data_IF_787628305363
#
_entry.id   IF_787628305363
#
_cell.length_a   1.000
_cell.length_b   1.000
_cell.length_c   1.000
_cell.angle_alpha   90.00
_cell.angle_beta   90.00
_cell.angle_gamma   90.00
#
_symmetry.space_group_name_H-M   'P 1'
#
loop_
_entity.id
_entity.type
_entity.pdbx_description
1 polymer ?
#
# COMPACT_ATOMS: atom_id res chain seq x y z
N UNK A 1 0.28 27.71 -19.10
CA UNK A 1 -0.38 26.62 -19.37
C UNK A 1 0.57 25.69 -19.17
N UNK A 2 1.67 25.38 -19.93
CA UNK A 2 3.10 24.64 -20.01
C UNK A 2 3.51 23.99 -18.81
N UNK A 3 3.74 24.79 -17.65
CA UNK A 3 4.50 25.05 -16.45
C UNK A 3 3.03 23.82 -16.01
N UNK A 4 2.18 23.80 -15.87
CA UNK A 4 1.45 22.91 -14.51
C UNK A 4 1.07 21.59 -15.71
N UNK A 5 0.61 21.82 -17.24
CA UNK A 5 0.95 20.80 -17.83
C UNK A 5 1.85 19.38 -17.50
N UNK A 6 3.63 20.17 -17.81
CA UNK A 6 4.65 19.66 -17.39
C UNK A 6 4.42 18.94 -15.79
N UNK A 7 4.22 19.55 -14.53
CA UNK A 7 3.80 18.98 -13.50
C UNK A 7 2.88 18.14 -13.55
N UNK A 8 1.58 17.82 -13.81
CA UNK A 8 0.96 16.60 -14.01
C UNK A 8 1.58 15.82 -14.88
N UNK A 9 2.10 15.92 -16.16
CA UNK A 9 2.72 14.76 -16.88
C UNK A 9 4.16 13.79 -15.42
N UNK A 10 4.63 14.86 -15.01
CA UNK A 10 5.74 14.28 -13.87
C UNK A 10 4.46 13.50 -12.49
N UNK A 11 3.93 13.76 -12.03
CA UNK A 11 3.37 13.45 -11.24
C UNK A 11 2.39 11.94 -11.76
N UNK A 12 1.81 11.54 -13.25
CA UNK A 12 1.81 10.43 -13.89
C UNK A 12 2.46 9.50 -13.52
N UNK A 13 3.84 10.25 -14.61
CA UNK A 13 5.19 9.14 -15.06
C UNK A 13 5.29 8.67 -13.21
N UNK A 14 5.50 9.34 -11.61
CA UNK A 14 6.20 8.80 -10.98
C UNK A 14 4.87 8.37 -10.09
N UNK A 15 3.38 8.04 -10.83
CA UNK A 15 2.84 7.57 -10.17
C UNK A 15 2.61 6.00 -10.76
N UNK A 16 3.19 6.05 -11.71
CA UNK A 16 3.11 4.55 -13.09
C UNK A 16 4.18 3.92 -12.34
N UNK A 17 5.85 4.58 -12.16
CA UNK A 17 6.84 4.17 -11.55
C UNK A 17 6.83 3.73 -9.69
N UNK A 18 5.76 4.47 -9.07
CA UNK A 18 5.57 3.77 -7.79
C UNK A 18 3.96 2.58 -7.65
N UNK A 19 3.38 2.59 -8.81
CA UNK A 19 2.28 1.48 -9.38
C UNK A 19 3.19 -0.19 -9.59
N UNK A 20 4.37 0.21 -10.35
CA UNK A 20 5.03 -0.97 -10.89
C UNK A 20 5.82 -1.54 -9.52
N UNK A 21 6.33 -0.23 -8.94
CA UNK A 21 7.31 -0.30 -7.73
C UNK A 21 6.48 -1.99 -6.99
N UNK A 22 5.27 -0.75 -6.97
CA UNK A 22 4.23 -1.71 -5.37
C UNK A 22 3.96 -3.13 -5.97
N UNK A 23 3.58 -3.45 -7.65
CA UNK A 23 3.47 -4.34 -8.35
C UNK A 23 4.64 -5.37 -7.79
N UNK A 24 5.95 -5.13 -8.34
CA UNK A 24 7.04 -5.81 -8.11
C UNK A 24 7.52 -6.39 -6.43
N UNK A 25 7.40 -5.20 -5.88
CA UNK A 25 7.57 -5.33 -4.27
C UNK A 25 6.30 -6.82 -3.44
N UNK A 26 5.01 -6.50 -3.74
CA UNK A 26 4.12 -7.59 -3.68
C UNK A 26 4.27 -9.08 -4.47
N UNK A 27 5.02 -9.21 -5.54
CA UNK A 27 4.99 -10.48 -6.25
C UNK A 27 6.73 -10.86 -5.38
N UNK A 28 7.37 -10.79 -4.23
CA UNK A 28 8.21 -10.89 -3.52
C UNK A 28 7.10 -10.97 -3.00
N UNK A 29 6.85 -12.66 -2.53
CA UNK A 29 5.47 -12.76 -1.45
C UNK A 29 6.25 -14.26 -0.68
N UNK A 30 5.55 -14.73 -0.09
CA UNK A 30 5.38 -15.78 0.91
C UNK A 30 3.82 -16.24 1.31
N UNK A 31 3.43 -17.84 0.53
CA UNK A 31 2.47 -18.14 1.30
C UNK A 31 2.17 -18.20 2.23
N UNK A 32 0.73 -18.30 2.64
CA UNK A 32 0.25 -17.67 4.31
C UNK A 32 0.13 -19.65 4.79
N UNK A 33 0.26 -19.87 6.25
CA UNK A 33 0.28 -21.29 6.08
C UNK A 33 -1.16 -22.12 6.28
N UNK A 34 -2.46 -20.80 6.33
CA UNK A 34 -3.40 -21.44 6.23
C UNK A 34 -3.93 -22.20 4.99
N UNK A 35 -3.09 -21.74 3.81
CA UNK A 35 -3.35 -22.05 2.35
C UNK A 35 -3.91 -20.83 1.85
N UNK A 36 -4.54 -20.00 2.25
CA UNK A 36 -5.09 -18.99 1.65
C UNK A 36 -4.52 -17.61 1.99
N UNK A 37 -4.26 -16.81 0.99
CA UNK A 37 -3.77 -15.58 0.54
C UNK A 37 -1.92 -15.88 1.28
N UNK A 38 -1.20 -14.51 0.98
CA UNK A 38 0.04 -14.66 1.41
C UNK A 38 0.58 -13.61 2.20
N UNK A 39 1.72 -13.29 2.33
CA UNK A 39 2.32 -11.82 2.95
C UNK A 39 3.39 -11.48 1.86
N UNK A 40 3.83 -10.21 1.65
CA UNK A 40 4.70 -9.36 0.70
C UNK A 40 5.17 -8.34 1.25
N UNK A 41 6.04 -7.74 0.34
CA UNK A 41 6.77 -6.56 0.85
C UNK A 41 6.02 -5.28 0.27
N UNK A 42 5.13 -5.89 -0.62
CA UNK A 42 3.87 -4.50 -1.36
C UNK A 42 3.69 -3.10 -0.12
N UNK A 43 3.34 -3.51 1.03
CA UNK A 43 2.96 -2.53 1.81
C UNK A 43 4.15 -1.45 2.28
N UNK A 44 5.28 -1.59 1.94
CA UNK A 44 6.86 -0.60 1.51
C UNK A 44 6.15 0.60 0.25
N UNK A 45 5.53 -0.44 -0.68
CA UNK A 45 5.36 0.02 -1.55
C UNK A 45 3.96 0.82 -1.58
N UNK A 46 2.65 0.85 -0.66
CA UNK A 46 1.64 1.25 -0.31
C UNK A 46 2.47 2.56 -0.03
N UNK A 47 3.03 2.98 1.19
CA UNK A 47 3.61 3.82 2.09
C UNK A 47 4.14 4.68 1.05
N UNK A 48 5.38 4.20 0.06
CA UNK A 48 5.69 5.39 -0.82
C UNK A 48 4.76 6.34 -1.32
N UNK A 49 3.75 5.34 -2.20
CA UNK A 49 2.73 6.41 -2.89
C UNK A 49 1.91 7.27 -2.07
N UNK A 50 1.69 7.01 -1.04
CA UNK A 50 1.06 7.83 0.52
C UNK A 50 1.99 9.28 0.27
N UNK A 51 3.34 8.99 0.94
CA UNK A 51 4.55 10.00 1.14
C UNK A 51 4.90 10.71 -0.36
N UNK A 52 4.72 9.78 -1.34
CA UNK A 52 5.32 11.00 -2.70
C UNK A 52 4.17 11.39 -3.65
N UNK A 53 3.21 10.87 -3.67
CA UNK A 53 2.10 11.41 -4.33
C UNK A 53 0.39 11.92 -3.72
N UNK A 54 -0.28 12.61 -4.41
CA UNK A 54 -1.32 13.40 -3.57
C UNK A 54 -2.10 11.95 -3.98
N UNK A 55 -2.98 11.87 -2.09
CA UNK A 55 -4.15 11.24 -1.82
C UNK A 55 -4.67 10.32 -2.81
N UNK A 56 -5.45 10.85 -3.42
CA UNK A 56 -6.36 9.93 -4.43
C UNK A 56 -5.50 9.28 -5.38
N UNK A 57 -4.33 9.90 -6.18
CA UNK A 57 -3.35 9.79 -6.89
C UNK A 57 -2.65 8.55 -6.30
N UNK A 58 -1.91 8.52 -5.41
CA UNK A 58 -1.82 7.43 -4.48
C UNK A 58 -1.97 6.22 -3.87
N UNK A 59 -3.33 6.19 -3.29
CA UNK A 59 -4.43 5.79 -3.18
C UNK A 59 -4.71 4.79 -4.86
N UNK A 60 -4.70 5.35 -5.95
CA UNK A 60 -4.54 4.29 -7.27
C UNK A 60 -3.48 3.86 -7.42
N UNK A 61 -2.49 4.52 -7.74
CA UNK A 61 -1.04 3.79 -8.10
C UNK A 61 -1.31 2.41 -7.09
N UNK A 62 -1.04 2.51 -5.61
CA UNK A 62 -1.11 1.57 -4.67
C UNK A 62 -1.94 0.51 -4.77
N UNK A 63 -3.31 0.63 -5.09
CA UNK A 63 -4.27 -0.18 -4.81
C UNK A 63 -4.30 -1.14 -6.15
N UNK A 64 -3.83 -0.16 -7.59
CA UNK A 64 -3.58 -1.05 -8.40
C UNK A 64 -2.42 -1.92 -8.59
N UNK A 65 -1.37 -1.45 -8.48
CA UNK A 65 -0.19 -1.88 -8.31
C UNK A 65 0.00 -3.43 -7.40
N UNK A 66 -1.00 -3.54 -6.26
CA UNK A 66 -1.23 -4.75 -6.16
C UNK A 66 -2.19 -5.54 -6.07
N UNK A 67 -3.14 -5.28 -6.61
CA UNK A 67 -4.43 -5.62 -7.18
C UNK A 67 -3.76 -6.57 -8.14
N UNK A 68 -2.83 -5.61 -9.20
CA UNK A 68 -2.34 -6.36 -10.70
C UNK A 68 -1.25 -7.70 -10.20
N UNK A 69 -0.53 -7.82 -8.94
CA UNK A 69 0.60 -8.64 -8.18
C UNK A 69 -0.63 -9.62 -8.17
N UNK A 70 -1.74 -9.39 -7.35
CA UNK A 70 -3.15 -10.86 -7.18
C UNK A 70 -3.25 -11.46 -8.17
N UNK A 71 -3.55 -10.98 -9.40
CA UNK A 71 -3.76 -11.17 -10.80
C UNK A 71 -2.94 -12.23 -11.30
N UNK A 72 -1.34 -11.62 -10.97
CA UNK A 72 -0.25 -12.57 -11.41
C UNK A 72 -0.05 -13.69 -10.71
N UNK A 73 -0.24 -13.83 -9.76
CA UNK A 73 0.06 -14.86 -8.57
C UNK A 73 -0.72 -15.58 -8.27
N UNK A 74 -2.33 -15.58 -9.16
CA UNK A 74 -3.12 -16.10 -9.05
C UNK A 74 -4.59 -16.15 -8.39
N UNK A 75 -4.25 -15.32 -7.73
CA UNK A 75 -4.80 -14.59 -6.51
C UNK A 75 -6.23 -14.05 -7.07
N UNK A 76 -6.70 -14.29 -8.12
CA UNK A 76 -7.60 -13.16 -8.78
C UNK A 76 -8.85 -12.72 -7.78
N UNK A 77 -9.46 -13.36 -6.68
CA UNK A 77 -10.33 -13.51 -6.27
C UNK A 77 -10.14 -12.39 -5.41
N UNK A 78 -9.20 -12.14 -4.75
CA UNK A 78 -8.52 -10.76 -4.02
C UNK A 78 -8.44 -9.93 -4.10
N UNK A 79 -7.77 -9.80 -5.66
CA UNK A 79 -7.69 -8.12 -6.55
C UNK A 79 -8.63 -7.02 -5.98
N UNK A 80 -10.05 -7.45 -6.50
CA UNK A 80 -10.84 -6.21 -6.11
C UNK A 80 -10.84 -5.61 -4.53
N UNK A 81 -10.61 -6.51 -3.84
CA UNK A 81 -10.89 -6.12 -2.29
C UNK A 81 -9.41 -5.86 -1.76
N UNK A 82 -8.00 -6.16 -2.45
CA UNK A 82 -6.59 -5.74 -2.31
C UNK A 82 -6.83 -4.13 -2.84
N UNK A 83 -7.26 -3.94 -3.95
CA UNK A 83 -7.02 -2.64 -4.45
C UNK A 83 -7.78 -1.69 -3.75
N UNK A 84 -8.72 -2.17 -2.93
CA UNK A 84 -9.70 -1.08 -2.12
C UNK A 84 -8.97 -1.24 -0.73
N UNK A 85 -8.42 -1.94 0.11
CA UNK A 85 -7.63 -2.18 0.87
C UNK A 85 -6.33 -1.36 0.95
N UNK A 86 -5.52 -1.57 -0.09
CA UNK A 86 -4.35 -1.04 -0.03
C UNK A 86 -4.16 0.63 -0.67
N UNK A 87 -5.43 0.30 -1.25
CA UNK A 87 -5.85 2.38 -2.07
C UNK A 87 -6.49 2.96 -0.61
N UNK A 88 -7.20 2.40 0.27
CA UNK A 88 -7.90 3.35 1.56
C UNK A 88 -6.61 3.25 2.20
N UNK A 89 -5.59 2.68 2.41
CA UNK A 89 -4.71 2.73 3.38
C UNK A 89 -3.34 3.36 3.07
N UNK A 90 -2.89 4.09 1.28
CA UNK A 90 -1.80 4.54 1.01
C UNK A 90 -2.91 6.19 1.12
N UNK A 91 -4.86 6.39 0.92
CA UNK A 91 -4.88 7.35 0.85
C UNK A 91 -5.20 7.75 2.80
N UNK A 92 -5.37 7.00 3.37
CA UNK A 92 -5.49 7.63 4.89
C UNK A 92 -4.05 8.08 5.56
N UNK A 93 -2.76 7.06 5.00
CA UNK A 93 -1.73 7.22 4.86
C UNK A 93 -1.15 8.87 4.44
N UNK A 94 -1.42 8.71 3.42
CA UNK A 94 -1.07 10.07 2.58
C UNK A 94 -2.04 11.28 3.45
N UNK A 95 -3.40 11.61 3.93
CA UNK A 95 -3.68 12.56 4.25
C UNK A 95 -3.15 12.47 5.95
N UNK A 96 -2.83 11.50 6.86
CA UNK A 96 -2.49 11.77 7.95
C UNK A 96 -0.88 12.23 7.49
N UNK A 97 -0.28 12.25 6.64
CA UNK A 97 1.16 12.91 6.79
C UNK A 97 0.63 13.84 5.60
N UNK A 98 -0.09 14.96 5.10
CA UNK A 98 -0.23 16.68 5.23
C UNK A 98 -1.29 16.86 6.31
N UNK A 99 -1.73 15.88 6.72
CA UNK A 99 -2.83 16.77 7.92
C UNK A 99 -1.85 17.26 9.27
N UNK A 100 -1.53 15.82 10.14
CA UNK A 100 -1.02 16.03 11.17
C UNK A 100 -0.01 16.54 11.90
N UNK A 101 1.10 17.42 11.10
CA UNK A 101 1.97 18.10 11.61
C UNK A 101 2.91 17.08 12.23
N UNK A 102 3.14 17.53 13.68
CA UNK A 102 3.59 16.65 14.61
C UNK A 102 3.73 14.64 14.80
N UNK A 103 2.30 14.73 14.42
CA UNK A 103 1.73 13.40 14.45
C UNK A 103 1.68 12.88 13.38
N UNK A 104 1.90 12.64 12.18
CA UNK A 104 1.93 12.76 10.94
C UNK A 104 1.97 11.04 10.60
N UNK A 105 3.63 11.11 11.04
CA UNK A 105 4.70 9.70 11.26
C UNK A 105 3.68 8.41 11.79
N UNK A 106 3.35 8.86 13.16
CA UNK A 106 2.78 7.98 14.26
C UNK A 106 1.15 7.72 13.71
N UNK A 107 0.73 8.49 12.94
CA UNK A 107 -0.96 8.58 12.90
C UNK A 107 -1.14 7.70 10.87
N UNK A 108 -0.27 8.01 10.19
CA UNK A 108 0.08 7.44 9.06
C UNK A 108 1.07 5.21 9.08
N UNK A 109 1.74 5.70 10.19
CA UNK A 109 1.64 4.10 10.88
C UNK A 109 0.84 3.32 10.71
N UNK A 110 -0.06 4.25 12.27
CA UNK A 110 -1.67 3.69 12.52
C UNK A 110 -2.45 3.45 11.18
N UNK A 111 -2.37 3.47 10.44
CA UNK A 111 -3.27 3.32 9.44
C UNK A 111 -2.56 2.04 8.45
N UNK A 112 -1.51 1.74 8.71
CA UNK A 112 -0.84 0.04 8.53
C UNK A 112 -2.46 -1.05 8.66
N UNK A 113 -3.27 -0.55 9.72
CA UNK A 113 -3.96 -1.43 10.44
C UNK A 113 -4.97 -1.82 9.67
N UNK A 114 -5.41 -0.81 8.55
CA UNK A 114 -6.34 -1.09 7.85
C UNK A 114 -6.29 -2.93 6.81
N UNK A 115 -5.16 -2.86 6.46
CA UNK A 115 -4.95 -3.94 5.50
C UNK A 115 -4.98 -5.54 7.08
N UNK A 116 -4.51 -5.69 7.80
CA UNK A 116 -5.15 -7.05 8.71
C UNK A 116 -6.71 -7.16 8.87
N UNK A 117 -6.96 -5.98 9.46
CA UNK A 117 -9.01 -5.82 9.29
C UNK A 117 -9.68 -5.97 8.19
N UNK A 118 -9.27 -5.21 7.08
CA UNK A 118 -9.61 -5.57 5.66
C UNK A 118 -9.87 -6.38 5.25
N UNK A 119 -8.86 -7.89 5.23
CA UNK A 119 -8.38 -8.94 5.00
C UNK A 119 -9.08 -9.95 5.70
N UNK A 120 -8.90 -9.59 6.97
CA UNK A 120 -9.89 -10.20 8.55
C UNK A 120 -11.43 -10.36 8.30
N UNK A 121 -11.98 -9.71 7.48
CA UNK A 121 -13.32 -8.89 7.55
C UNK A 121 -13.70 -9.69 6.21
N UNK A 122 -12.65 -9.31 5.01
CA UNK A 122 -12.99 -10.21 3.58
C UNK A 122 -13.00 -11.78 3.68
N UNK A 123 -11.95 -12.52 4.54
CA UNK A 123 -11.74 -13.82 4.75
C UNK A 123 -12.71 -14.36 5.35
N UNK A 124 -13.47 -13.78 6.34
CA UNK A 124 -14.29 -14.06 7.25
C UNK A 124 -15.97 -14.60 6.35
N UNK A 125 -15.91 -13.77 5.58
CA UNK A 125 -16.92 -13.68 4.59
C UNK A 125 -16.62 -14.46 3.56
N UNK A 126 -15.67 -14.70 3.13
CA UNK A 126 -15.17 -15.67 1.53
C UNK A 126 -14.86 -16.98 2.47
N UNK A 127 -14.18 -17.54 3.78
CA UNK A 127 -13.71 -18.36 3.94
C UNK A 127 -14.37 -18.93 5.36
N UNK A 128 -13.61 -18.57 6.60
CA UNK A 128 -14.82 -18.80 7.93
C UNK A 128 -13.96 -17.81 8.44
N UNK A 129 -14.61 -17.07 9.92
CA UNK A 129 -14.01 -16.90 11.11
C UNK A 129 -12.58 -17.16 11.80
N UNK A 130 -12.56 -17.96 12.04
CA UNK A 130 -11.56 -19.32 12.72
C UNK A 130 -10.15 -19.25 11.34
N UNK A 131 -10.75 -19.07 9.98
CA UNK A 131 -9.70 -19.29 8.94
C UNK A 131 -8.96 -17.51 8.95
N UNK A 132 -9.67 -16.94 9.32
CA UNK A 132 -9.34 -15.89 8.60
C UNK A 132 -8.66 -15.52 10.00
N UNK A 133 -8.89 -15.48 11.35
CA UNK A 133 -7.97 -15.01 12.40
C UNK A 133 -6.74 -15.56 12.38
N UNK A 134 -6.23 -16.07 11.81
CA UNK A 134 -4.95 -17.15 11.85
C UNK A 134 -3.86 -16.06 10.70
N UNK A 135 -4.88 -15.07 9.64
CA UNK A 135 -3.93 -14.04 9.22
C UNK A 135 -3.62 -13.37 9.55
N UNK A 136 -4.33 -12.76 10.67
CA UNK A 136 -4.58 -11.26 11.51
C UNK A 136 -2.72 -11.46 11.50
N UNK A 137 -2.30 -12.19 12.49
CA UNK A 137 -1.09 -11.94 12.15
C UNK A 137 -0.06 -11.57 11.34
N UNK A 138 0.33 -12.53 10.49
CA UNK A 138 0.95 -12.24 9.43
C UNK A 138 0.90 -11.29 8.82
N UNK A 139 -0.89 -10.80 8.19
CA UNK A 139 -0.94 -9.89 7.74
C UNK A 139 -0.71 -8.13 8.46
N UNK A 140 -0.52 -8.48 9.99
CA UNK A 140 -0.30 -7.20 10.58
C UNK A 140 1.04 -7.13 10.42
N UNK A 141 1.97 -7.55 10.38
CA UNK A 141 3.75 -7.78 10.87
C UNK A 141 3.93 -7.53 9.44
N UNK A 142 3.60 -7.84 8.17
CA UNK A 142 3.38 -7.67 6.92
C UNK A 142 3.37 -6.00 7.03
N UNK A 143 2.19 -5.30 7.27
CA UNK A 143 1.69 -4.41 7.13
C UNK A 143 2.54 -3.33 7.70
N UNK A 144 2.91 -3.43 9.01
CA UNK A 144 4.03 -2.76 9.85
C UNK A 144 5.08 -2.55 9.20
N UNK A 145 5.75 -3.92 8.57
CA UNK A 145 7.56 -3.51 8.65
C UNK A 145 6.90 -3.18 7.07
N UNK A 146 6.23 -3.11 6.23
CA UNK A 146 5.91 -2.12 4.82
C UNK A 146 6.02 -0.78 5.25
N UNK A 147 5.31 -0.55 6.17
CA UNK A 147 4.60 1.14 6.47
C UNK A 147 6.34 1.41 7.40
N UNK A 148 6.83 1.03 8.10
CA UNK A 148 7.96 1.29 8.87
C UNK A 148 9.02 1.53 7.25
N UNK A 149 9.50 0.54 6.63
CA UNK A 149 10.21 0.30 5.52
C UNK A 149 10.22 1.73 4.20
N UNK A 150 8.83 1.66 4.13
CA UNK A 150 8.34 2.07 3.00
C UNK A 150 8.26 3.77 3.23
N UNK A 151 8.05 3.99 4.78
CA UNK A 151 8.23 5.67 5.49
C UNK A 151 9.60 6.06 5.63
N UNK A 152 10.30 5.17 6.03
CA UNK A 152 12.09 5.56 5.84
C UNK A 152 12.39 5.58 4.57
N UNK A 153 12.29 5.16 3.23
CA UNK A 153 12.88 5.15 2.01
C UNK A 153 12.02 6.18 1.65
N UNK A 154 10.69 6.54 1.85
CA UNK A 154 9.93 8.20 1.55
C UNK A 154 10.25 9.00 1.54
N UNK A 155 10.60 9.07 3.47
CA UNK A 155 11.56 10.41 3.93
C UNK A 155 12.95 10.83 2.88
N UNK A 156 13.54 9.70 2.82
CA UNK A 156 14.81 10.42 2.04
C UNK A 156 14.79 10.61 0.50
N UNK A 157 13.86 9.48 -0.36
CA UNK A 157 13.78 10.22 -1.55
C UNK A 157 12.90 11.21 -1.38
N UNK A 158 12.07 12.26 -0.55
CA UNK A 158 11.60 12.88 -0.59
C UNK A 158 12.81 14.40 -0.39
N UNK A 159 14.01 14.13 0.75
CA UNK A 159 14.42 14.59 0.94
C UNK A 159 15.47 15.02 -0.01
N UNK A 160 15.87 13.99 -1.22
CA UNK A 160 16.88 14.42 -2.49
C UNK A 160 15.61 14.84 -3.57
N UNK A 161 15.05 14.75 -3.71
CA UNK A 161 13.93 15.09 -4.59
C UNK A 161 13.59 16.72 -4.24
N UNK A 162 13.90 17.21 -3.18
CA UNK A 162 13.81 18.98 -2.94
C UNK A 162 15.23 19.47 -2.94
N UNK A 163 16.12 18.74 -3.05
CA UNK A 163 17.49 19.01 -3.01
C UNK A 163 17.91 18.88 -4.51
N UNK A 164 17.00 18.53 -5.58
CA UNK A 164 17.68 18.61 -6.82
C UNK A 164 16.64 19.50 -7.95
#
# INVERSE_FOLDING_TARGET
>A
MERAQDKKTKRLALAGQLCGATLLLTLISIPLPSGYGYVNLGDGGVFLCAMLLPGGLGALAAGVGAALADLILGWAIYAPVTLIIKGLTAFLAGLALLRAKKAAIPLALLCCLVVPLGYFLYETVLLTAPVAAVNILPNALQALLGACLGTLVGKQLKRNLLKA
#
